data_IF_408184863935
#
_entry.id   IF_408184863935
#
_cell.length_a   1.000
_cell.length_b   1.000
_cell.length_c   1.000
_cell.angle_alpha   90.00
_cell.angle_beta   90.00
_cell.angle_gamma   90.00
#
_symmetry.space_group_name_H-M   'P 1'
#
loop_
_entity.id
_entity.type
_entity.pdbx_description
1 polymer ?
#
# COMPACT_ATOMS: atom_id res chain seq x y z
N UNK A 1 -2.51 28.16 3.52
CA UNK A 1 -2.92 27.37 2.56
C UNK A 1 -2.12 25.77 2.63
N UNK A 2 -2.64 24.90 2.92
CA UNK A 2 -1.69 23.76 2.74
C UNK A 2 -1.02 23.13 1.40
N UNK A 3 -0.02 22.71 1.24
CA UNK A 3 0.67 22.28 0.21
C UNK A 3 0.28 21.03 -0.73
N UNK A 4 -0.90 20.44 0.53
CA UNK A 4 -1.58 19.50 -0.16
C UNK A 4 -3.12 19.36 -0.23
N UNK A 5 -3.25 20.88 -0.85
CA UNK A 5 -4.98 20.67 -0.80
C UNK A 5 -5.45 19.83 -1.93
N UNK A 6 -4.65 19.63 -2.93
CA UNK A 6 -5.16 18.65 -4.38
C UNK A 6 -5.16 17.06 -3.74
N UNK A 7 -4.44 16.54 -3.04
CA UNK A 7 -4.34 15.39 -2.50
C UNK A 7 -5.44 14.97 -1.30
N UNK A 8 -5.68 16.23 -0.70
CA UNK A 8 -6.69 16.25 0.29
C UNK A 8 -7.83 16.18 -0.53
N UNK A 9 -8.37 17.12 -1.50
CA UNK A 9 -9.54 16.48 -2.80
C UNK A 9 -9.79 15.79 -3.16
N UNK A 10 -8.77 14.50 -3.93
CA UNK A 10 -8.78 13.68 -4.73
C UNK A 10 -8.58 12.32 -3.08
N UNK A 11 -8.40 12.54 -1.69
CA UNK A 11 -9.05 11.46 -0.69
C UNK A 11 -10.69 11.91 -0.42
N UNK A 12 -10.84 13.60 -0.34
CA UNK A 12 -12.20 13.58 -0.32
C UNK A 12 -13.44 13.37 -0.72
N UNK A 13 -13.34 12.97 -1.87
CA UNK A 13 -13.26 12.86 -3.20
C UNK A 13 -13.73 11.47 -3.25
N UNK A 14 -12.75 10.69 -3.26
CA UNK A 14 -12.73 9.24 -3.17
C UNK A 14 -13.69 8.73 -1.59
N UNK A 15 -13.59 9.25 -0.54
CA UNK A 15 -14.38 9.53 0.23
C UNK A 15 -15.83 9.13 0.02
N UNK A 16 -16.14 10.43 -0.51
CA UNK A 16 -17.44 10.96 -1.26
C UNK A 16 -18.31 10.46 -2.11
N UNK A 17 -17.40 9.53 -3.70
CA UNK A 17 -17.70 9.25 -4.33
C UNK A 17 -18.01 7.79 -4.27
N UNK A 18 -17.37 7.10 -3.84
CA UNK A 18 -16.61 5.74 -3.98
C UNK A 18 -17.88 4.80 -4.10
N UNK A 19 -18.17 3.81 -5.05
CA UNK A 19 -19.67 3.15 -5.00
C UNK A 19 -19.26 2.20 -3.98
N UNK A 20 -20.49 1.77 -3.20
CA UNK A 20 -20.22 0.26 -2.42
C UNK A 20 -19.69 -0.82 -3.53
N UNK A 21 -19.76 -1.02 -4.47
CA UNK A 21 -19.48 -2.21 -5.26
C UNK A 21 -17.70 -1.85 -5.40
N UNK A 22 -17.48 -0.63 -5.89
CA UNK A 22 -15.79 -0.57 -5.90
C UNK A 22 -15.67 -0.58 -4.86
N UNK A 23 -15.57 -0.24 -3.14
CA UNK A 23 -15.33 -0.38 -2.28
C UNK A 23 -15.39 -2.27 -1.98
N UNK A 24 -16.31 -2.91 -1.88
CA UNK A 24 -16.28 -4.31 -1.75
C UNK A 24 -15.17 -5.02 -2.94
N UNK A 25 -15.16 -4.84 -3.67
CA UNK A 25 -13.91 -5.47 -4.49
C UNK A 25 -12.74 -5.12 -4.52
N UNK A 26 -12.57 -3.69 -3.64
CA UNK A 26 -11.19 -3.47 -3.40
C UNK A 26 -11.01 -3.81 -1.82
N UNK A 27 -12.30 -4.57 -1.20
CA UNK A 27 -11.72 -5.06 0.24
C UNK A 27 -11.54 -6.67 -0.32
N UNK A 28 -12.41 -7.35 -1.52
CA UNK A 28 -11.83 -8.45 -1.61
C UNK A 28 -10.52 -8.97 -1.99
N UNK A 29 -10.29 -8.17 -3.34
CA UNK A 29 -8.75 -8.47 -3.66
C UNK A 29 -7.56 -7.66 -2.77
N UNK A 30 -7.89 -7.46 -1.59
CA UNK A 30 -6.67 -7.31 -0.56
C UNK A 30 -6.93 -8.53 0.26
N UNK A 31 -8.06 -8.64 0.89
CA UNK A 31 -8.31 -9.82 1.24
C UNK A 31 -7.50 -11.31 0.91
N UNK A 32 -7.77 -11.63 -0.57
CA UNK A 32 -7.13 -12.62 -1.61
C UNK A 32 -5.30 -12.39 -0.82
N UNK A 33 -5.37 -10.82 -1.52
CA UNK A 33 -3.74 -10.66 -1.45
C UNK A 33 -2.39 -11.15 -0.02
N UNK A 34 -3.48 -10.35 1.07
CA UNK A 34 -2.96 -10.84 2.46
C UNK A 34 -2.66 -12.28 2.73
N UNK A 35 -4.27 -12.76 2.32
CA UNK A 35 -4.08 -14.74 2.79
C UNK A 35 -3.46 -15.34 1.40
N UNK A 36 -3.17 -14.92 0.53
CA UNK A 36 -1.82 -15.58 -0.60
C UNK A 36 -0.39 -15.73 0.16
N UNK A 37 -0.11 -14.08 0.32
CA UNK A 37 1.18 -14.02 0.41
C UNK A 37 1.84 -13.34 1.83
N UNK A 38 2.87 -14.37 2.40
CA UNK A 38 3.16 -14.37 3.38
C UNK A 38 3.98 -12.94 3.54
N UNK A 39 3.71 -11.75 3.87
CA UNK A 39 4.92 -10.38 3.97
C UNK A 39 6.04 -10.53 5.20
N UNK A 40 6.20 -12.11 6.02
CA UNK A 40 7.24 -12.00 7.31
C UNK A 40 7.91 -12.62 5.64
N UNK A 41 8.08 -13.29 4.82
CA UNK A 41 8.72 -13.52 3.32
C UNK A 41 9.52 -12.09 3.07
N UNK A 42 10.87 -12.15 2.82
CA UNK A 42 11.14 -10.57 2.39
C UNK A 42 10.64 -10.47 1.10
N UNK A 43 10.67 -11.22 -0.14
CA UNK A 43 10.29 -10.95 -1.42
C UNK A 43 8.69 -10.83 -1.64
N UNK A 44 7.74 -11.10 -0.77
CA UNK A 44 6.55 -11.01 -0.81
C UNK A 44 5.97 -9.81 -0.57
N UNK A 45 7.03 -8.87 0.45
CA UNK A 45 6.64 -7.64 1.22
C UNK A 45 6.98 -6.67 -0.34
N UNK A 46 7.60 -6.90 -1.55
CA UNK A 46 7.49 -6.02 -2.78
C UNK A 46 6.23 -6.08 -3.62
N UNK A 47 5.82 -7.61 -3.37
CA UNK A 47 4.67 -7.71 -4.62
C UNK A 47 3.30 -7.44 -3.67
N UNK A 48 3.06 -8.07 -2.52
CA UNK A 48 1.94 -6.97 -1.73
C UNK A 48 1.76 -5.53 -1.60
N UNK A 49 3.07 -4.93 -1.55
CA UNK A 49 3.07 -3.35 -1.45
C UNK A 49 2.75 -2.78 -2.93
N UNK A 50 3.40 -3.22 -4.22
CA UNK A 50 2.94 -3.24 -5.20
C UNK A 50 1.69 -3.58 -5.88
N UNK A 51 1.39 -4.61 -5.49
CA UNK A 51 -0.23 -4.98 -5.60
C UNK A 51 -1.28 -3.83 -5.07
N UNK A 52 -1.06 -3.25 -3.20
CA UNK A 52 -1.80 -3.03 -3.20
C UNK A 52 -1.95 -0.92 -3.44
N UNK A 53 -0.36 -0.91 -4.17
CA UNK A 53 -0.59 0.39 -4.85
C UNK A 53 -1.87 0.55 -6.32
N UNK A 54 -2.07 -0.98 -6.59
CA UNK A 54 -2.57 -0.74 -8.13
C UNK A 54 -3.74 -0.76 -8.06
N UNK A 55 -4.18 -1.64 -6.74
CA UNK A 55 -5.57 -1.91 -6.26
C UNK A 55 -5.80 -0.15 -5.82
N UNK A 56 -5.34 0.45 -4.97
CA UNK A 56 -5.68 1.96 -5.03
C UNK A 56 -5.61 2.62 -5.92
N UNK A 57 -4.67 2.59 -6.95
CA UNK A 57 -5.14 3.41 -8.31
C UNK A 57 -6.39 3.15 -8.93
N UNK A 58 -6.52 1.68 -8.51
CA UNK A 58 -7.93 0.97 -9.50
C UNK A 58 -9.51 1.92 -8.61
N UNK A 59 -9.07 1.80 -7.47
CA UNK A 59 -9.90 2.79 -6.93
C UNK A 59 -10.00 3.52 -6.75
N UNK A 60 -9.30 4.64 -6.89
CA UNK A 60 -9.22 6.09 -7.50
C UNK A 60 -9.58 6.23 -8.93
N UNK A 61 -9.21 5.38 -9.93
CA UNK A 61 -10.36 5.85 -11.26
C UNK A 61 -11.50 5.26 -11.46
N UNK A 62 -11.88 4.49 -10.49
CA UNK A 62 -13.73 4.14 -10.02
C UNK A 62 -14.66 5.41 -10.07
N UNK A 63 -14.24 6.53 -9.28
CA UNK A 63 -14.65 7.12 -8.54
C UNK A 63 -14.38 8.66 -9.90
N UNK A 64 -13.68 8.03 -10.56
CA UNK A 64 -13.21 9.28 -11.59
C UNK A 64 -11.93 10.77 -11.91
N UNK A 65 -11.20 10.27 -10.39
CA UNK A 65 -9.98 10.72 -10.87
C UNK A 65 -8.79 10.50 -11.54
N UNK A 66 -8.53 11.62 -11.83
CA UNK A 66 -7.59 10.90 -13.35
C UNK A 66 -6.06 11.32 -12.47
N UNK A 67 -5.27 9.98 -12.58
CA UNK A 67 -4.43 9.56 -11.86
C UNK A 67 -3.43 9.02 -13.05
N UNK A 68 -2.33 8.60 -12.54
CA UNK A 68 -1.62 7.53 -13.01
C UNK A 68 -0.33 6.54 -12.40
N UNK A 69 -0.47 5.48 -12.62
CA UNK A 69 0.70 4.65 -11.65
C UNK A 69 2.18 5.01 -11.79
N UNK A 70 2.74 5.12 -11.28
CA UNK A 70 4.72 5.81 -11.02
C UNK A 70 5.03 4.26 -11.73
N UNK A 71 5.73 4.00 -12.53
CA UNK A 71 6.71 3.31 -12.84
C UNK A 71 8.02 3.28 -11.97
N UNK A 72 8.55 2.39 -11.56
CA UNK A 72 9.51 1.87 -10.56
C UNK A 72 11.09 2.52 -10.77
N UNK A 73 11.04 3.63 -11.87
CA UNK A 73 12.11 4.79 -11.90
C UNK A 73 12.29 5.86 -11.29
N UNK A 74 11.31 6.15 -11.04
CA UNK A 74 11.65 7.84 -10.37
C UNK A 74 11.11 7.65 -8.33
N UNK A 75 11.77 9.01 -8.13
CA UNK A 75 12.15 8.82 -6.63
C UNK A 75 10.80 9.28 -6.28
N UNK A 76 9.90 9.54 -5.40
CA UNK A 76 8.85 10.21 -4.31
C UNK A 76 7.74 10.05 -4.56
N UNK A 77 7.38 8.77 -5.12
CA UNK A 77 5.64 8.52 -5.16
C UNK A 77 5.18 7.50 -5.77
N UNK A 78 3.97 6.80 -5.49
CA UNK A 78 3.24 5.67 -5.75
C UNK A 78 1.84 6.11 -6.98
N UNK A 79 1.73 6.69 -6.90
CA UNK A 79 0.50 7.50 -7.39
C UNK A 79 0.48 9.07 -7.81
N UNK A 80 0.54 9.33 -9.37
CA UNK A 80 0.78 10.47 -9.82
C UNK A 80 -0.76 11.64 -10.05
N UNK A 81 -0.37 12.33 -9.25
CA UNK A 81 -1.79 13.13 -9.82
C UNK A 81 -2.05 14.59 -11.02
N UNK A 82 -3.04 14.94 -12.03
CA UNK A 82 -2.71 16.34 -11.83
C UNK A 82 -1.60 17.34 -11.86
N UNK A 83 -0.98 18.14 -12.44
CA UNK A 83 -0.18 19.29 -11.94
C UNK A 83 1.11 18.44 -11.39
N UNK A 84 1.78 17.32 -11.66
CA UNK A 84 2.79 16.67 -10.97
C UNK A 84 2.79 16.04 -9.32
N UNK A 85 1.55 16.23 -8.89
CA UNK A 85 1.31 15.93 -7.71
C UNK A 85 1.26 14.59 -7.16
N UNK A 86 1.41 14.04 -6.26
CA UNK A 86 1.60 12.59 -5.76
C UNK A 86 1.21 12.16 -4.50
N UNK A 87 0.55 11.05 -4.81
CA UNK A 87 0.42 10.07 -3.70
C UNK A 87 1.45 8.97 -3.42
N UNK A 88 1.57 9.06 -1.98
CA UNK A 88 2.27 7.24 -1.41
C UNK A 88 1.03 6.48 -0.75
N UNK A 89 1.69 5.22 -1.28
CA UNK A 89 0.26 4.17 -0.54
C UNK A 89 1.32 3.40 -0.07
N UNK A 90 0.35 2.81 1.14
CA UNK A 90 1.50 2.04 2.39
C UNK A 90 0.77 1.33 3.44
N UNK A 91 0.55 -0.28 2.99
CA UNK A 91 0.01 -1.36 3.61
C UNK A 91 0.41 -1.52 5.06
N UNK A 92 -0.23 -1.66 6.21
CA UNK A 92 -0.23 -2.60 7.15
C UNK A 92 -1.06 -3.47 7.54
N UNK A 93 -1.04 -4.72 7.53
CA UNK A 93 -2.07 -6.08 7.58
C UNK A 93 -1.84 -6.78 8.91
N UNK A 94 -0.62 -6.02 9.69
CA UNK A 94 -0.94 -7.55 11.28
C UNK A 94 -2.11 -7.16 11.95
N UNK A 95 -3.24 -6.10 12.07
CA UNK A 95 -4.20 -6.14 12.65
C UNK A 95 -3.46 -5.05 13.89
N UNK A 96 -2.55 -4.54 14.13
CA UNK A 96 -1.76 -3.24 14.81
C UNK A 96 -1.01 -2.55 14.04
N UNK A 97 -1.21 -1.55 14.21
CA UNK A 97 -0.60 -0.24 14.02
C UNK A 97 0.72 0.03 14.11
N UNK A 98 1.72 -0.59 13.76
CA UNK A 98 3.02 -0.69 14.09
C UNK A 98 3.85 0.51 13.20
N UNK A 99 4.99 0.98 13.37
CA UNK A 99 5.74 2.05 12.53
C UNK A 99 5.61 1.60 11.47
N UNK A 100 5.52 2.93 10.58
CA UNK A 100 5.79 2.50 9.19
C UNK A 100 6.51 3.25 8.36
N UNK A 101 7.59 2.59 7.41
CA UNK A 101 8.12 3.15 6.31
C UNK A 101 7.78 3.67 5.51
N UNK A 102 8.44 5.08 5.21
CA UNK A 102 7.64 6.30 4.62
C UNK A 102 8.34 5.81 3.30
N UNK A 103 9.89 6.63 3.25
CA UNK A 103 11.12 6.09 2.19
C UNK A 103 12.05 5.04 2.24
N UNK A 104 12.33 4.87 1.46
CA UNK A 104 13.52 4.18 1.42
C UNK A 104 14.80 4.91 0.88
N UNK A 105 15.87 4.48 1.54
CA UNK A 105 16.97 5.61 1.02
C UNK A 105 17.75 4.33 0.67
N UNK A 106 18.42 4.15 -0.56
CA UNK A 106 19.72 3.98 -0.86
C UNK A 106 20.62 4.91 -0.92
N UNK A 107 21.91 4.79 -0.63
CA UNK A 107 23.11 5.51 -0.79
C UNK A 107 23.30 6.85 0.34
N UNK A 108 24.13 7.97 0.51
CA UNK A 108 23.88 9.08 1.43
C UNK A 108 23.17 10.38 0.88
N UNK A 109 22.52 10.54 2.13
CA UNK A 109 21.56 11.75 1.73
C UNK A 109 20.57 12.25 3.11
N UNK A 110 19.89 13.06 3.34
CA UNK A 110 19.18 13.17 3.88
C UNK A 110 17.53 12.92 3.23
N UNK A 111 16.96 12.30 3.85
CA UNK A 111 15.39 11.92 2.81
C UNK A 111 14.11 12.90 4.13
N UNK A 112 13.39 13.29 3.41
CA UNK A 112 12.09 13.83 4.50
C UNK A 112 11.13 13.16 4.14
N UNK A 113 9.75 12.89 4.98
CA UNK A 113 8.30 12.58 4.37
C UNK A 113 8.13 13.92 3.99
N UNK A 114 7.84 13.97 2.32
CA UNK A 114 7.23 14.97 1.54
C UNK A 114 6.05 15.20 0.63
N UNK A 115 5.36 13.67 0.87
CA UNK A 115 4.22 12.82 -0.07
C UNK A 115 3.10 12.96 0.81
N UNK A 116 2.09 13.58 0.48
CA UNK A 116 0.58 12.74 1.04
C UNK A 116 0.35 11.18 1.04
N UNK A 117 -0.03 10.78 1.89
CA UNK A 117 0.38 9.50 2.00
C UNK A 117 -1.26 8.50 2.30
N UNK A 118 -2.21 7.63 1.61
CA UNK A 118 -2.79 6.69 1.74
C UNK A 118 -2.34 5.39 2.68
N UNK A 119 -2.55 5.62 4.04
CA UNK A 119 -2.26 4.66 4.62
C UNK A 119 -3.70 3.16 4.54
N UNK A 120 -3.13 1.81 4.04
CA UNK A 120 -3.95 0.75 3.57
C UNK A 120 -3.63 0.15 5.53
N UNK A 121 -4.74 0.59 6.58
CA UNK A 121 -4.71 -0.10 7.46
C UNK A 121 -6.14 -1.34 8.14
N UNK A 122 -5.90 -2.53 8.18
CA UNK A 122 -6.39 -3.58 8.02
C UNK A 122 -7.48 -3.06 9.78
N UNK A 123 -8.51 -3.20 9.93
CA UNK A 123 -9.90 -2.68 10.99
C UNK A 123 -9.48 -1.25 11.11
N UNK A 124 -9.27 -0.41 10.18
CA UNK A 124 -9.32 0.87 10.47
C UNK A 124 -9.63 1.40 8.80
N UNK A 125 -8.88 1.21 7.64
CA UNK A 125 -9.66 1.10 6.45
C UNK A 125 -8.38 2.14 6.04
N UNK A 126 -8.83 2.97 5.01
CA UNK A 126 -7.78 3.94 4.17
C UNK A 126 -7.63 5.37 4.89
N UNK A 127 -6.28 5.66 5.54
CA UNK A 127 -6.43 6.81 6.53
C UNK A 127 -5.45 7.70 5.64
N UNK A 128 -5.74 8.85 5.32
CA UNK A 128 -4.83 9.85 4.89
C UNK A 128 -3.84 11.10 5.89
N UNK A 129 -3.11 11.22 5.04
CA UNK A 129 -2.27 11.57 6.27
C UNK A 129 -0.94 12.09 5.25
N UNK A 130 -0.53 13.40 6.12
CA UNK A 130 0.64 14.19 5.31
C UNK A 130 1.57 14.83 6.64
N UNK A 131 2.87 15.02 6.08
CA UNK A 131 3.72 15.82 7.00
C UNK A 131 3.08 16.78 8.29
N UNK A 132 2.55 17.65 7.30
CA UNK A 132 2.01 18.60 8.38
C UNK A 132 0.78 18.64 9.78
N UNK A 133 0.36 17.11 9.64
CA UNK A 133 -0.97 16.38 10.53
C UNK A 133 0.03 15.86 11.60
N UNK A 134 1.43 15.74 11.94
CA UNK A 134 1.78 15.04 12.74
C UNK A 134 3.72 15.97 13.40
N UNK A 135 3.27 15.67 14.54
CA UNK A 135 4.62 16.68 15.42
C UNK A 135 5.83 15.69 14.86
N UNK A 136 7.20 16.75 14.31
CA UNK A 136 8.36 15.78 14.18
C UNK A 136 8.39 14.86 14.89
N UNK A 137 8.66 14.77 16.43
CA UNK A 137 9.03 13.55 17.21
C UNK A 137 8.51 12.24 16.69
N UNK A 138 7.35 12.25 16.29
CA UNK A 138 6.70 10.94 15.26
C UNK A 138 7.49 10.47 13.98
N UNK A 139 8.59 11.36 13.29
CA UNK A 139 9.18 10.80 12.19
C UNK A 139 10.70 10.67 12.58
N UNK A 140 10.82 9.31 13.03
CA UNK A 140 12.59 9.06 12.63
C UNK A 140 13.03 8.81 11.48
N UNK A 141 14.44 9.62 11.69
CA UNK A 141 15.36 9.44 10.47
C UNK A 141 15.60 7.78 11.18
N UNK A 142 16.11 6.72 10.13
CA UNK A 142 17.06 5.55 10.44
C UNK A 142 17.47 5.19 9.44
N UNK A 143 18.95 4.19 9.70
CA UNK A 143 19.99 4.26 8.68
C UNK A 143 19.50 3.84 7.17
N UNK A 144 18.42 3.71 7.01
CA UNK A 144 17.89 3.23 5.37
C UNK A 144 16.31 3.94 5.12
N UNK A 145 16.06 5.20 6.25
CA UNK A 145 15.10 5.60 5.33
C UNK A 145 14.41 6.42 6.74
N UNK A 146 13.29 7.00 6.23
CA UNK A 146 12.24 7.80 7.40
C UNK A 146 10.88 6.67 7.71
N UNK A 147 10.66 6.55 9.28
CA UNK A 147 9.78 6.14 9.65
C UNK A 147 8.75 6.90 10.69
N UNK A 148 7.57 7.00 10.13
CA UNK A 148 6.58 7.01 10.86
C UNK A 148 5.96 6.30 12.01
N UNK A 149 6.00 6.83 13.64
CA UNK A 149 5.82 5.83 14.37
C UNK A 149 3.84 5.76 14.29
N UNK A 150 3.90 4.40 14.56
CA UNK A 150 2.55 4.26 14.63
C UNK A 150 1.18 4.59 15.44
N UNK A 151 2.32 5.52 16.61
CA UNK A 151 1.47 6.20 17.05
C UNK A 151 1.08 7.54 16.32
N UNK A 152 1.54 8.19 15.49
CA UNK A 152 0.99 8.58 15.02
C UNK A 152 -0.06 8.76 13.67
N UNK A 153 -0.11 7.64 13.04
CA UNK A 153 -1.21 7.34 12.60
C UNK A 153 -1.96 6.94 13.31
N UNK A 154 -2.33 6.41 14.27
CA UNK A 154 -3.52 6.43 15.08
C UNK A 154 -4.35 7.65 15.52
N UNK A 155 -3.23 8.38 15.75
CA UNK A 155 -4.14 10.10 15.96
C UNK A 155 -4.64 10.14 15.01
N UNK A 156 -3.80 10.41 13.74
CA UNK A 156 -4.70 11.07 12.55
C UNK A 156 -5.65 10.16 11.71
N UNK A 157 -6.08 9.17 12.73
CA UNK A 157 -6.99 8.06 12.27
C UNK A 157 -8.37 8.30 13.22
N UNK A 158 -8.24 9.39 14.28
CA UNK A 158 -8.89 9.68 15.15
C UNK A 158 -9.88 10.43 14.62
N UNK A 159 -9.63 11.40 13.75
CA UNK A 159 -10.39 12.18 13.14
C UNK A 159 -10.86 11.54 11.44
N UNK A 160 -12.21 11.22 11.96
CA UNK A 160 -12.85 10.43 10.86
C UNK A 160 -12.84 11.43 9.65
N UNK A 161 -12.35 12.66 9.32
CA UNK A 161 -12.52 13.60 7.89
C UNK A 161 -11.16 12.76 7.29
N UNK A 162 -10.05 12.31 8.03
CA UNK A 162 -8.97 11.64 7.82
C UNK A 162 -9.32 10.30 7.00
N UNK A 163 -10.12 9.68 7.47
CA UNK A 163 -10.82 8.36 7.40
C UNK A 163 -11.72 8.03 6.43
N UNK A 164 -11.34 6.81 5.13
CA UNK A 164 -12.47 6.35 4.72
C UNK A 164 -12.33 4.63 5.47
N UNK A 165 -13.60 4.46 5.51
CA UNK A 165 -13.56 3.16 6.22
C UNK A 165 -13.97 2.14 5.19
N UNK A 166 -12.78 1.25 4.97
CA UNK A 166 -13.04 -0.09 4.56
C UNK A 166 -12.46 -0.83 4.99
N UNK A 167 -13.37 -1.85 5.09
CA UNK A 167 -13.20 -3.49 5.62
C UNK A 167 -12.02 -4.31 5.39
N UNK A 168 -10.89 -4.09 5.92
CA UNK A 168 -9.48 -4.99 5.69
C UNK A 168 -9.59 -5.82 6.82
N UNK A 169 -9.57 -6.96 6.70
CA UNK A 169 -9.49 -7.65 7.50
C UNK A 169 -7.85 -7.98 8.05
N UNK A 170 -7.80 -7.95 9.51
CA UNK A 170 -6.31 -8.72 10.05
C UNK A 170 -5.62 -9.86 9.01
N UNK A 171 -4.78 -9.83 8.58
CA UNK A 171 -4.12 -11.20 8.17
C UNK A 171 -3.77 -12.09 9.48
N UNK A 172 -4.43 -13.26 9.06
CA UNK A 172 -4.38 -13.74 9.67
C UNK A 172 -2.70 -14.59 10.06
N UNK A 173 -2.86 -15.44 11.61
CA UNK A 173 -1.70 -15.75 12.09
C UNK A 173 -0.43 -16.52 10.84
N UNK A 174 0.15 -16.22 10.68
CA UNK A 174 1.33 -16.99 9.82
C UNK A 174 2.17 -18.27 10.33
N UNK A 175 1.66 -18.98 11.39
CA UNK A 175 2.00 -20.22 11.74
C UNK A 175 0.97 -21.21 10.94
N UNK A 176 0.26 -20.54 10.51
CA UNK A 176 -1.29 -21.92 9.83
C UNK A 176 -0.20 -22.39 8.23
N UNK A 177 0.71 -21.51 7.56
CA UNK A 177 0.76 -21.51 5.98
C UNK A 177 1.91 -22.76 5.92
N UNK A 178 1.53 -23.80 5.83
CA UNK A 178 2.32 -24.43 4.68
C UNK A 178 2.23 -23.93 3.28
N UNK A 179 1.46 -23.26 3.34
CA UNK A 179 0.68 -22.68 1.85
C UNK A 179 1.02 -20.77 1.16
N UNK A 180 1.98 -20.48 2.06
CA UNK A 180 2.20 -19.50 1.52
C UNK A 180 2.82 -19.06 0.09
N UNK A 181 2.37 -18.56 -1.20
CA UNK A 181 3.06 -18.70 -2.39
C UNK A 181 4.42 -17.29 -2.13
N UNK A 182 5.47 -18.28 -2.82
CA UNK A 182 6.51 -17.24 -2.88
C UNK A 182 6.25 -16.55 -4.29
N UNK A 183 6.57 -14.94 -3.99
CA UNK A 183 6.17 -14.10 -5.09
C UNK A 183 7.07 -14.52 -6.55
N UNK A 184 7.99 -15.13 -6.21
CA UNK A 184 9.22 -15.81 -7.26
C UNK A 184 8.39 -16.93 -8.03
N UNK A 185 8.08 -17.88 -7.55
CA UNK A 185 7.15 -19.17 -7.55
C UNK A 185 6.07 -18.83 -8.58
N UNK A 186 5.14 -17.72 -7.81
CA UNK A 186 3.89 -17.61 -8.52
C UNK A 186 3.84 -16.54 -10.02
N UNK A 187 5.03 -15.78 -9.83
CA UNK A 187 5.58 -15.52 -11.33
C UNK A 187 6.30 -16.58 -12.25
N UNK A 188 6.97 -17.26 -11.56
CA UNK A 188 7.55 -18.58 -12.62
C UNK A 188 6.48 -19.01 -13.29
N UNK A 189 5.38 -19.86 -12.48
CA UNK A 189 4.10 -20.55 -12.90
C UNK A 189 3.60 -19.67 -13.97
N UNK A 190 3.36 -18.40 -13.56
CA UNK A 190 2.10 -17.84 -14.48
C UNK A 190 3.10 -17.61 -15.94
N UNK A 191 3.89 -17.09 -15.87
CA UNK A 191 4.86 -17.05 -17.22
C UNK A 191 4.93 -18.18 -17.91
N UNK A 192 5.54 -19.67 -17.17
CA UNK A 192 5.48 -20.86 -18.05
C UNK A 192 3.89 -21.44 -18.40
N UNK A 193 2.67 -20.93 -17.53
CA UNK A 193 1.55 -21.33 -18.00
C UNK A 193 1.20 -20.93 -19.38
N UNK A 194 1.29 -19.17 -19.52
CA UNK A 194 0.81 -18.00 -20.50
C UNK A 194 1.65 -18.80 -22.04
N UNK A 195 3.04 -18.85 -21.59
CA UNK A 195 3.54 -19.66 -22.94
C UNK A 195 3.76 -20.93 -22.84
N UNK A 196 2.80 -22.01 -22.50
CA UNK A 196 3.01 -23.70 -22.36
C UNK A 196 4.09 -24.16 -22.13
N UNK A 197 4.57 -23.72 -21.28
CA UNK A 197 6.03 -24.61 -21.13
C UNK A 197 6.04 -26.26 -20.33
N UNK A 198 5.20 -26.49 -20.79
CA UNK A 198 4.74 -28.03 -20.26
C UNK A 198 5.59 -28.85 -19.57
N UNK A 199 6.95 -28.99 -20.00
CA UNK A 199 7.79 -29.68 -19.78
C UNK A 199 7.86 -28.95 -18.39
N UNK A 200 8.31 -27.71 -18.19
CA UNK A 200 9.00 -27.08 -16.90
C UNK A 200 7.73 -27.08 -15.78
N UNK A 201 6.48 -26.63 -16.36
CA UNK A 201 5.62 -27.16 -14.99
C UNK A 201 5.34 -28.44 -14.83
N UNK A 202 5.75 -29.34 -15.67
CA UNK A 202 5.72 -30.73 -15.11
C UNK A 202 6.75 -31.24 -14.28
N UNK A 203 7.65 -30.64 -14.09
CA UNK A 203 9.70 -30.37 -13.81
C UNK A 203 9.28 -29.96 -12.19
N UNK A 204 8.21 -29.14 -11.51
CA UNK A 204 8.62 -28.09 -10.89
C UNK A 204 7.68 -29.26 -9.51
N UNK A 205 8.22 -30.08 -8.81
CA UNK A 205 7.85 -30.45 -7.52
C UNK A 205 8.30 -29.45 -6.68
N UNK A 206 6.85 -28.69 -6.97
CA UNK A 206 6.59 -27.45 -5.79
C UNK A 206 5.28 -27.70 -5.22
N UNK A 207 4.81 -28.75 -4.16
CA UNK A 207 3.85 -28.17 -3.19
C UNK A 207 3.66 -27.01 -2.67
#
# INVERSE_FOLDING_TARGET
>A
MSKFNQERRVFDRLKSDCSEEAKNEFEYVLSILIERYNTTIYENRFIVGGAVEVFTYALLKSVGIECSLYGSQAKSGDIILPNDKKLSVKGTFTGKIGDVKLVNQLGSGTRFWETATLFIISGTGIVYGTPEMVEEEYIKQVSDGVVLKGKAIREISQNSNNVFEVEILPKPPTEMTGFSHKASVAVAKQIMFENKATTLIKSMDLD
#
